data_IF_709142936268
#
_entry.id   IF_709142936268
#
_cell.length_a   1.000
_cell.length_b   1.000
_cell.length_c   1.000
_cell.angle_alpha   90.00
_cell.angle_beta   90.00
_cell.angle_gamma   90.00
#
_symmetry.space_group_name_H-M   'P 1'
#
loop_
_entity.id
_entity.type
_entity.pdbx_description
1 polymer ?
#
# COMPACT_ATOMS: atom_id res chain seq x y z
N UNK A 1 18.93 -3.81 -15.20
CA UNK A 1 19.74 -4.39 -14.22
C UNK A 1 19.85 -3.71 -13.25
N UNK A 2 20.49 -2.18 -12.91
CA UNK A 2 20.68 -1.43 -12.00
C UNK A 2 19.05 -0.91 -10.73
N UNK A 3 17.72 -1.17 -11.43
CA UNK A 3 16.87 -0.73 -11.01
C UNK A 3 16.74 -1.86 -9.68
N UNK A 4 16.76 -3.25 -10.65
CA UNK A 4 16.29 -4.47 -10.04
C UNK A 4 17.26 -4.66 -8.50
N UNK A 5 18.77 -4.55 -8.48
CA UNK A 5 19.75 -4.46 -7.66
C UNK A 5 19.40 -3.33 -6.51
N UNK A 6 18.71 -2.06 -6.95
CA UNK A 6 18.54 -0.75 -6.22
C UNK A 6 17.27 -1.68 -5.16
N UNK A 7 15.91 -2.28 -5.99
CA UNK A 7 15.00 -2.96 -5.19
C UNK A 7 15.51 -3.72 -4.05
N UNK A 8 16.31 -4.36 -4.11
CA UNK A 8 17.29 -5.61 -3.69
C UNK A 8 17.93 -4.80 -2.22
N UNK A 9 18.89 -3.92 -2.42
CA UNK A 9 19.30 -3.05 -1.84
C UNK A 9 18.48 -2.50 -0.66
N UNK A 10 17.23 -1.94 -1.28
CA UNK A 10 16.68 -1.38 -0.33
C UNK A 10 15.34 -2.28 0.70
N UNK A 11 15.22 -3.23 0.02
CA UNK A 11 15.06 -4.62 0.72
C UNK A 11 15.53 -5.37 1.61
N UNK A 12 16.87 -4.91 2.15
CA UNK A 12 17.91 -5.29 3.41
C UNK A 12 17.95 -4.11 4.65
N UNK A 13 17.27 -2.98 4.41
CA UNK A 13 17.21 -2.26 4.91
C UNK A 13 16.65 -2.28 6.60
N UNK A 14 16.96 -1.68 7.71
CA UNK A 14 16.21 -1.90 8.70
C UNK A 14 15.17 -1.67 8.98
N UNK A 15 14.67 0.05 8.10
CA UNK A 15 14.10 0.66 8.10
C UNK A 15 13.59 1.33 6.76
N UNK A 16 12.47 1.09 6.34
CA UNK A 16 12.19 1.59 4.62
C UNK A 16 11.29 2.87 4.80
N UNK A 17 11.67 3.73 3.78
CA UNK A 17 10.24 5.09 3.82
C UNK A 17 10.41 4.43 2.11
N UNK A 18 9.16 4.59 1.61
CA UNK A 18 8.53 4.56 0.01
C UNK A 18 7.99 6.10 -0.08
N UNK A 19 7.57 6.18 -1.51
CA UNK A 19 6.96 6.99 -2.28
C UNK A 19 5.41 6.61 -2.02
N UNK A 20 4.51 7.42 -2.25
CA UNK A 20 3.39 6.82 -2.40
C UNK A 20 2.98 6.65 -4.16
N UNK A 21 2.05 5.37 -4.08
CA UNK A 21 1.93 4.89 -5.98
C UNK A 21 3.05 4.22 -6.57
N UNK A 22 4.31 4.36 -5.90
CA UNK A 22 5.48 3.44 -6.45
C UNK A 22 5.53 2.15 -5.74
N UNK A 23 5.49 1.23 -6.80
CA UNK A 23 5.32 0.25 -7.23
C UNK A 23 7.23 -0.35 -6.79
N UNK A 24 7.76 0.09 -7.52
CA UNK A 24 9.51 -0.04 -6.73
C UNK A 24 9.34 -0.18 -5.44
N UNK A 25 9.09 0.37 -4.81
CA UNK A 25 8.73 0.52 -3.62
C UNK A 25 7.98 -0.49 -2.63
N UNK A 26 6.56 -0.73 -3.59
CA UNK A 26 6.14 -2.07 -2.94
C UNK A 26 6.98 -3.11 -3.12
N UNK A 27 7.72 -3.57 -4.24
CA UNK A 27 8.65 -4.91 -4.31
C UNK A 27 9.71 -4.92 -3.47
N UNK A 28 10.27 -3.74 -3.21
CA UNK A 28 10.91 -3.72 -1.81
C UNK A 28 11.00 -4.12 -0.62
N UNK A 29 9.85 -3.54 -0.32
CA UNK A 29 8.90 -3.64 0.84
C UNK A 29 8.50 -5.05 1.13
N UNK A 30 8.12 -5.58 0.16
CA UNK A 30 7.60 -6.96 0.11
C UNK A 30 9.00 -7.93 0.15
N UNK A 31 9.76 -7.94 -0.54
CA UNK A 31 10.88 -8.93 -0.36
C UNK A 31 11.47 -8.78 1.34
N UNK A 32 11.51 -7.49 1.69
CA UNK A 32 12.02 -7.04 2.58
C UNK A 32 11.47 -7.60 4.48
N UNK A 33 10.24 -8.11 3.48
CA UNK A 33 9.33 -7.69 4.71
C UNK A 33 9.57 -6.97 5.90
N UNK A 34 9.28 -6.02 5.14
CA UNK A 34 8.94 -4.67 5.48
C UNK A 34 7.81 -3.72 5.65
N UNK A 35 7.30 -2.91 7.15
CA UNK A 35 5.90 -1.98 7.05
C UNK A 35 6.66 -0.88 7.12
N UNK A 36 6.82 -0.10 5.76
CA UNK A 36 7.61 1.14 5.52
C UNK A 36 6.78 2.08 5.92
N UNK A 37 7.26 3.64 6.33
CA UNK A 37 6.95 4.56 6.19
C UNK A 37 6.40 5.23 4.50
N UNK A 38 5.44 5.75 4.13
CA UNK A 38 4.65 6.04 3.10
C UNK A 38 5.21 7.44 3.47
N UNK A 39 6.09 8.17 2.06
CA UNK A 39 5.75 9.68 1.54
C UNK A 39 4.66 10.04 1.10
N UNK A 40 3.56 10.38 1.25
CA UNK A 40 2.39 10.86 0.38
C UNK A 40 2.72 11.45 -0.89
N UNK A 41 2.24 11.38 -1.89
CA UNK A 41 2.26 11.94 -3.51
C UNK A 41 1.65 13.11 -2.77
N UNK A 42 2.87 14.22 -3.34
CA UNK A 42 2.59 15.70 -3.29
C UNK A 42 1.14 16.67 -4.51
N UNK A 43 0.43 16.98 -3.91
CA UNK A 43 -0.16 17.77 -4.51
C UNK A 43 -0.20 19.51 -5.01
N UNK A 44 -0.04 19.76 -5.89
CA UNK A 44 0.48 21.08 -6.48
C UNK A 44 1.65 21.62 -5.92
N UNK A 45 2.63 20.93 -6.26
CA UNK A 45 4.03 20.84 -5.69
C UNK A 45 4.19 20.93 -4.24
N UNK A 46 3.36 21.07 -3.23
CA UNK A 46 3.04 21.43 -2.09
C UNK A 46 3.08 19.84 -0.95
N UNK A 47 4.30 20.31 -0.02
CA UNK A 47 4.80 18.88 1.20
C UNK A 47 3.39 18.74 1.61
N UNK A 48 2.97 17.45 1.88
CA UNK A 48 1.70 17.01 2.30
C UNK A 48 2.02 17.34 3.89
N UNK A 49 0.77 17.61 5.12
CA UNK A 49 1.42 17.55 6.27
C UNK A 49 -0.13 16.38 7.01
N UNK A 50 0.26 15.43 7.33
CA UNK A 50 1.56 14.84 8.01
C UNK A 50 2.41 14.56 6.47
N UNK A 51 3.30 14.44 6.49
CA UNK A 51 4.42 14.22 5.36
C UNK A 51 4.54 12.41 5.02
N UNK A 52 4.15 11.90 5.74
CA UNK A 52 4.38 10.22 5.55
C UNK A 52 3.54 9.61 6.92
N UNK A 53 2.82 8.50 6.68
CA UNK A 53 2.47 7.87 7.69
C UNK A 53 2.93 6.01 7.44
N UNK A 54 2.71 5.55 8.83
CA UNK A 54 3.37 4.30 8.80
C UNK A 54 2.00 3.44 7.84
N UNK A 55 2.80 2.62 7.16
CA UNK A 55 1.84 1.44 6.56
C UNK A 55 1.41 0.68 7.34
N UNK A 56 -0.14 -0.01 7.63
CA UNK A 56 -0.61 -0.58 7.93
C UNK A 56 -0.22 -2.29 7.69
N UNK A 57 0.09 -2.60 6.86
CA UNK A 57 0.98 -4.06 6.49
C UNK A 57 1.81 -3.72 4.97
N UNK A 58 3.04 -4.95 4.95
CA UNK A 58 3.82 -4.80 4.34
C UNK A 58 3.45 -4.76 2.76
N UNK A 59 2.53 -5.65 2.73
CA UNK A 59 1.42 -5.28 0.92
C UNK A 59 1.39 -4.63 -0.09
N UNK A 60 1.69 -4.96 -1.12
CA UNK A 60 1.26 -3.95 -2.06
C UNK A 60 -0.27 -3.23 -2.70
N UNK A 61 -0.36 -2.49 -2.90
CA UNK A 61 -1.34 -1.85 -3.01
C UNK A 61 -1.44 -2.03 -4.65
N UNK A 62 -3.16 -2.76 -4.63
CA UNK A 62 -3.89 -2.98 -6.63
C UNK A 62 -4.56 -1.58 -6.63
N UNK A 63 -3.73 -1.06 -7.87
CA UNK A 63 -4.49 0.31 -8.08
C UNK A 63 -5.77 0.61 -8.68
N UNK A 64 -6.42 -0.78 -9.04
CA UNK A 64 -7.47 -0.60 -10.16
C UNK A 64 -8.22 -2.18 -9.39
N UNK A 65 -8.70 -1.66 -8.88
CA UNK A 65 -9.31 -3.12 -8.18
C UNK A 65 -11.17 -3.08 -8.66
N UNK A 66 -11.33 -4.11 -9.03
CA UNK A 66 -12.76 -4.16 -9.48
C UNK A 66 -14.03 -3.49 -8.13
N UNK A 67 -14.87 -2.87 -8.52
CA UNK A 67 -15.68 -2.44 -7.91
C UNK A 67 -17.20 -3.02 -8.01
N UNK A 68 -17.56 -4.33 -8.17
CA UNK A 68 -18.61 -5.04 -8.65
C UNK A 68 -19.10 -6.31 -7.73
N UNK A 69 -20.18 -6.25 -7.18
CA UNK A 69 -20.83 -7.51 -6.63
C UNK A 69 -21.84 -8.54 -7.87
N UNK A 70 -21.01 -9.47 -8.18
CA UNK A 70 -21.35 -10.31 -8.97
C UNK A 70 -22.30 -11.05 -8.84
N UNK A 71 -22.68 -11.34 -7.84
CA UNK A 71 -23.94 -11.78 -7.44
C UNK A 71 -25.44 -11.02 -7.01
N UNK A 72 -24.93 -9.84 -6.97
CA UNK A 72 -25.88 -8.58 -6.80
C UNK A 72 -26.15 -7.80 -8.32
N UNK A 73 -25.39 -8.09 -8.97
CA UNK A 73 -25.43 -7.32 -10.40
C UNK A 73 -25.03 -5.87 -10.41
N UNK A 74 -24.31 -4.87 -9.63
CA UNK A 74 -24.81 -3.93 -9.07
C UNK A 74 -22.92 -3.68 -8.69
N UNK A 75 -23.11 -2.32 -8.70
CA UNK A 75 -21.17 -1.55 -7.99
C UNK A 75 -21.56 -1.75 -6.64
N UNK A 76 -20.28 -2.26 -5.96
CA UNK A 76 -20.13 -2.32 -4.59
C UNK A 76 -18.96 -1.78 -4.40
N UNK A 77 -18.63 -1.43 -2.90
CA UNK A 77 -16.89 -0.75 -2.60
C UNK A 77 -17.16 -1.80 -1.86
N UNK A 78 -15.75 -2.02 -1.14
CA UNK A 78 -15.15 -3.55 -0.64
C UNK A 78 -15.44 -2.91 0.93
N UNK A 79 -15.64 -1.75 1.56
CA UNK A 79 -16.62 -1.31 2.89
C UNK A 79 -17.70 -1.91 3.00
N UNK A 80 -18.11 -2.22 1.79
CA UNK A 80 -20.05 -2.93 1.82
C UNK A 80 -19.67 -4.10 2.07
N UNK A 81 -18.52 -4.80 1.62
CA UNK A 81 -18.38 -6.49 1.58
C UNK A 81 -17.93 -6.69 3.18
N UNK A 82 -17.57 -6.14 4.29
CA UNK A 82 -17.12 -6.76 5.42
C UNK A 82 -16.12 -7.40 5.64
N UNK A 83 -15.26 -7.64 4.47
CA UNK A 83 -14.05 -8.21 4.52
C UNK A 83 -12.69 -7.75 5.24
N UNK A 84 -12.36 -8.59 6.41
CA UNK A 84 -11.93 -7.97 7.57
C UNK A 84 -10.10 -7.76 6.72
N UNK A 85 -9.36 -8.69 6.38
CA UNK A 85 -8.05 -8.92 5.42
C UNK A 85 -8.06 -8.10 4.38
N UNK A 86 -8.68 -7.17 3.68
CA UNK A 86 -8.96 -6.28 2.65
C UNK A 86 -9.36 -5.03 3.30
N UNK A 87 -8.24 -4.07 3.05
CA UNK A 87 -8.81 -2.53 3.44
C UNK A 87 -8.10 -2.00 2.05
N UNK A 88 -8.43 -0.13 2.26
CA UNK A 88 -7.86 1.02 1.10
C UNK A 88 -6.73 1.20 1.37
N UNK A 89 -6.02 1.17 0.50
CA UNK A 89 -4.72 1.60 0.46
C UNK A 89 -4.22 3.01 0.99
N UNK A 90 -3.16 3.18 1.97
CA UNK A 90 -2.88 4.54 2.77
C UNK A 90 -2.59 5.40 1.45
N UNK A 91 -1.99 5.45 0.72
CA UNK A 91 -1.14 6.20 -0.31
C UNK A 91 -2.06 6.03 -1.62
N UNK A 92 -3.15 5.27 -2.13
CA UNK A 92 -4.38 5.53 -3.39
C UNK A 92 -5.51 5.13 -2.41
N UNK A 93 -6.28 6.09 -2.26
CA UNK A 93 -7.76 5.92 -1.52
C UNK A 93 -8.80 4.64 -1.80
N UNK A 94 -8.87 4.40 -3.52
CA UNK A 94 -10.05 3.98 -3.98
C UNK A 94 -8.99 2.09 -4.49
N UNK A 95 -7.63 2.23 -4.26
CA UNK A 95 -6.85 1.05 -4.07
C UNK A 95 -6.94 0.14 -3.40
N UNK A 96 -6.95 -1.13 -3.23
CA UNK A 96 -6.82 -2.65 -2.15
C UNK A 96 -5.48 -2.72 -1.95
N UNK A 97 -5.37 -2.96 -0.32
CA UNK A 97 -4.43 -4.20 -0.16
C UNK A 97 -4.89 -5.56 1.28
N UNK A 98 -3.91 -6.44 0.94
CA UNK A 98 -4.38 -7.31 1.99
C UNK A 98 -3.26 -6.45 3.52
N UNK A 99 -4.12 -6.22 4.47
CA UNK A 99 -3.69 -6.59 6.14
C UNK A 99 -4.00 -7.58 6.47
N UNK A 100 -3.01 -7.91 7.75
CA UNK A 100 -2.79 -8.77 9.01
C UNK A 100 -3.52 -8.31 9.88
N UNK A 101 -4.26 -9.43 10.40
CA UNK A 101 -5.07 -9.04 11.87
C UNK A 101 -3.94 -9.92 12.96
N UNK A 102 -3.13 -9.73 12.95
CA UNK A 102 -1.75 -10.91 14.44
C UNK A 102 -1.04 -9.52 14.75
N UNK A 103 -1.53 -8.02 15.09
CA UNK A 103 -0.61 -7.53 15.77
C UNK A 103 -1.15 -6.51 16.09
N UNK A 104 -2.50 -6.41 17.32
CA UNK A 104 -2.64 -6.17 18.31
C UNK A 104 -2.70 -6.89 19.28
N UNK A 105 -1.24 -7.01 20.36
CA UNK A 105 -0.89 -7.86 21.31
C UNK A 105 0.38 -6.41 21.34
#
# INVERSE_FOLDING_TARGET
MKAWAEIYLLSWTDKLVTSGWSTFGYVAQSLGGLKPWILYKPENQTAPDPPCQRAVSMEPCFHAPPTYDCRGNRGIDIDELLVPHVQHCEDRSWGLKLVDRDNEQ
#
